data_IF_282419373198
#
_entry.id   IF_282419373198
#
_cell.length_a   1.000
_cell.length_b   1.000
_cell.length_c   1.000
_cell.angle_alpha   90.00
_cell.angle_beta   90.00
_cell.angle_gamma   90.00
#
_symmetry.space_group_name_H-M   'P 1'
#
loop_
_entity.id
_entity.type
_entity.pdbx_description
1 polymer ?
#
# COMPACT_ATOMS: atom_id res chain seq x y z
N UNK A 1 -18.40 12.13 -9.48
CA UNK A 1 -18.10 10.84 -8.72
C UNK A 1 -16.72 11.53 -8.25
N UNK A 2 -17.24 10.87 -6.69
CA UNK A 2 -16.51 11.66 -5.54
C UNK A 2 -14.95 10.19 -5.76
N UNK A 3 -13.57 10.24 -5.58
CA UNK A 3 -12.66 9.19 -5.15
C UNK A 3 -12.33 9.51 -3.44
N UNK A 4 -12.61 8.17 -3.26
CA UNK A 4 -11.84 7.94 -1.79
C UNK A 4 -10.96 7.04 -1.93
N UNK A 5 -9.62 7.47 -0.95
CA UNK A 5 -9.06 6.59 -0.89
C UNK A 5 -8.78 5.75 0.36
N UNK A 6 -7.90 4.68 0.41
CA UNK A 6 -7.63 3.94 1.97
C UNK A 6 -7.48 4.88 3.31
N UNK A 7 -6.50 6.20 2.50
CA UNK A 7 -6.28 7.26 3.77
C UNK A 7 -7.64 7.94 4.34
N UNK A 8 -8.66 8.41 3.49
CA UNK A 8 -9.89 8.98 3.53
C UNK A 8 -10.86 7.71 4.16
N UNK A 9 -10.78 6.17 4.36
CA UNK A 9 -11.56 5.83 4.82
C UNK A 9 -10.67 5.54 6.31
N UNK A 10 -9.58 5.68 6.26
CA UNK A 10 -8.83 5.42 8.05
C UNK A 10 -9.60 6.32 8.81
N UNK A 11 -9.75 7.97 8.61
CA UNK A 11 -10.08 8.80 8.89
C UNK A 11 -11.82 8.84 9.82
N UNK A 12 -12.06 7.60 8.35
CA UNK A 12 -13.73 7.26 9.10
C UNK A 12 -13.78 6.31 10.02
N UNK A 13 -12.69 4.91 9.99
CA UNK A 13 -12.93 4.03 10.48
C UNK A 13 -12.09 3.75 11.83
N UNK A 14 -11.72 5.13 12.06
CA UNK A 14 -10.93 5.55 13.43
C UNK A 14 -11.02 7.36 13.87
N UNK A 15 -12.02 7.57 13.90
CA UNK A 15 -11.83 9.12 13.89
C UNK A 15 -11.47 9.83 15.13
N UNK A 16 -11.28 9.28 16.45
CA UNK A 16 -10.26 9.44 17.80
C UNK A 16 -8.74 8.85 17.54
N UNK A 17 -8.33 8.04 16.46
CA UNK A 17 -6.55 7.87 16.51
C UNK A 17 -5.83 8.79 15.98
N UNK A 18 -5.57 9.69 16.25
CA UNK A 18 -4.55 10.96 15.69
C UNK A 18 -3.28 10.42 16.72
N UNK A 19 -3.43 9.36 16.31
CA UNK A 19 -1.56 8.64 16.64
C UNK A 19 -0.75 9.39 15.39
N UNK A 20 0.15 10.09 15.46
CA UNK A 20 1.21 10.42 15.12
C UNK A 20 2.20 9.24 13.93
N UNK A 21 2.71 9.45 13.12
CA UNK A 21 2.24 8.02 12.34
C UNK A 21 3.74 7.27 12.45
N UNK A 22 3.59 6.10 13.12
CA UNK A 22 4.55 5.28 12.35
C UNK A 22 4.69 5.20 11.10
N UNK A 23 3.97 5.54 10.26
CA UNK A 23 3.96 5.79 8.70
C UNK A 23 5.62 6.74 8.32
N UNK A 24 5.88 7.77 8.96
CA UNK A 24 7.30 8.34 8.40
C UNK A 24 8.26 7.55 8.42
N UNK A 25 8.60 6.54 9.14
CA UNK A 25 9.54 5.24 9.10
C UNK A 25 9.06 4.50 8.26
N UNK A 26 7.89 4.38 7.83
CA UNK A 26 7.56 3.40 6.30
C UNK A 26 7.75 3.70 4.90
N UNK A 27 8.07 5.42 5.14
CA UNK A 27 7.79 5.99 3.81
C UNK A 27 9.08 5.57 3.09
N UNK A 28 10.22 6.10 4.32
CA UNK A 28 11.70 5.46 3.57
C UNK A 28 11.89 4.01 2.94
N UNK A 29 11.32 3.00 3.91
CA UNK A 29 11.56 1.48 4.09
C UNK A 29 10.58 1.35 2.54
N UNK A 30 9.71 2.18 2.09
CA UNK A 30 8.84 1.84 1.09
C UNK A 30 9.09 2.42 -0.21
N UNK A 31 10.04 3.56 -0.34
CA UNK A 31 10.67 4.19 -1.36
C UNK A 31 11.97 3.29 -1.31
N UNK A 32 12.68 2.62 -0.92
CA UNK A 32 13.93 2.20 -1.45
C UNK A 32 13.41 0.76 -1.70
N UNK A 33 12.41 -0.24 -1.31
CA UNK A 33 11.89 -1.38 -1.29
C UNK A 33 11.18 -0.88 -2.80
N UNK A 34 10.99 -0.08 -3.39
CA UNK A 34 10.65 0.12 -4.81
C UNK A 34 11.46 0.05 -5.82
N UNK A 35 12.75 1.04 -5.16
CA UNK A 35 13.74 1.29 -6.06
C UNK A 35 14.49 -0.30 -6.36
N UNK A 36 14.35 -0.79 -5.33
CA UNK A 36 15.25 -1.96 -4.97
C UNK A 36 14.45 -3.10 -6.16
N UNK A 37 13.11 -2.95 -6.37
CA UNK A 37 12.23 -3.93 -6.93
C UNK A 37 12.46 -3.66 -8.55
N UNK A 38 12.42 -1.41 -8.84
CA UNK A 38 12.78 -1.84 -9.87
C UNK A 38 14.54 -1.55 -10.86
N UNK A 39 15.27 -2.26 -10.11
CA UNK A 39 16.51 -2.84 -10.23
C UNK A 39 17.66 -1.31 -9.96
N UNK A 40 16.93 -0.35 -9.15
CA UNK A 40 17.68 0.94 -9.69
C UNK A 40 18.69 0.91 -8.08
N UNK A 41 19.67 1.70 -8.62
CA UNK A 41 21.18 1.78 -7.09
C UNK A 41 20.74 2.25 -5.89
N UNK A 42 20.38 1.22 -5.21
CA UNK A 42 20.38 1.39 -3.85
C UNK A 42 21.40 1.19 -2.72
N UNK A 43 22.09 0.73 -3.42
CA UNK A 43 23.38 0.48 -2.63
C UNK A 43 23.55 1.44 -1.50
N UNK A 44 23.71 3.00 -1.75
CA UNK A 44 24.71 4.00 -0.45
C UNK A 44 23.04 4.36 0.17
N UNK A 45 22.03 4.09 -0.14
CA UNK A 45 20.35 4.75 0.59
C UNK A 45 20.61 3.07 1.61
N UNK A 46 21.01 2.01 1.29
CA UNK A 46 20.83 0.52 2.35
C UNK A 46 21.93 1.22 3.57
N UNK A 47 23.27 1.28 2.85
CA UNK A 47 24.44 1.49 3.90
C UNK A 47 24.49 2.74 4.88
N UNK A 48 23.24 3.61 4.49
CA UNK A 48 22.97 4.84 5.09
C UNK A 48 21.32 4.33 6.03
N UNK A 49 21.05 3.58 5.50
CA UNK A 49 20.12 2.99 6.24
C UNK A 49 20.08 1.41 7.16
N UNK A 50 20.81 1.18 7.99
CA UNK A 50 20.57 -0.61 8.03
C UNK A 50 19.84 -1.67 8.33
N UNK A 51 18.51 -0.75 9.20
CA UNK A 51 17.31 -1.32 9.48
C UNK A 51 16.70 -1.87 8.24
N UNK A 52 16.76 -0.68 6.98
CA UNK A 52 15.85 -0.80 6.05
C UNK A 52 16.44 -2.01 5.41
N UNK A 53 17.70 -2.03 5.09
CA UNK A 53 18.56 -3.16 5.09
C UNK A 53 18.51 -4.54 5.36
N UNK A 54 18.04 -4.38 6.58
CA UNK A 54 17.74 -5.99 7.49
C UNK A 54 16.28 -5.99 6.54
N UNK A 55 14.94 -5.26 6.70
CA UNK A 55 13.55 -5.33 6.34
C UNK A 55 13.70 -6.08 4.85
N UNK A 56 14.79 -5.93 4.03
CA UNK A 56 14.43 -5.58 2.15
C UNK A 56 14.99 -7.17 2.23
N UNK A 57 16.40 -7.51 3.18
CA UNK A 57 16.94 -9.03 3.00
C UNK A 57 15.75 -9.76 3.78
N UNK A 58 14.34 -9.32 5.14
CA UNK A 58 13.68 -10.16 5.56
C UNK A 58 12.66 -10.72 4.14
N UNK A 59 12.42 -9.32 3.63
CA UNK A 59 11.68 -9.70 2.35
C UNK A 59 12.33 -10.53 1.44
N UNK A 60 13.14 -10.61 1.22
CA UNK A 60 13.83 -11.71 -0.28
C UNK A 60 13.89 -13.13 0.21
N UNK A 61 14.19 -13.22 1.87
CA UNK A 61 13.66 -14.94 2.13
C UNK A 61 12.34 -15.28 2.76
N UNK A 62 11.74 -14.42 2.74
CA UNK A 62 9.97 -14.37 2.87
C UNK A 62 9.21 -14.64 1.21
N UNK A 63 9.81 -14.22 0.90
CA UNK A 63 9.26 -14.01 -0.97
C UNK A 63 10.59 -13.48 -1.65
N UNK A 64 11.07 -14.44 -2.02
CA UNK A 64 11.94 -14.32 -3.03
C UNK A 64 11.57 -13.97 -4.22
N UNK A 65 10.78 -14.55 -4.98
CA UNK A 65 10.01 -14.19 -6.02
C UNK A 65 9.42 -12.93 -6.56
N UNK A 66 9.63 -12.10 -5.38
CA UNK A 66 9.60 -10.48 -5.76
C UNK A 66 10.41 -10.05 -6.14
N UNK A 67 11.75 -10.46 -6.00
CA UNK A 67 13.25 -9.90 -6.83
C UNK A 67 13.30 -10.50 -7.86
N UNK A 68 12.80 -11.59 -8.50
CA UNK A 68 13.22 -12.79 -9.59
C UNK A 68 12.16 -12.90 -10.20
N UNK A 69 11.32 -11.74 -10.15
CA UNK A 69 10.12 -11.15 -11.80
C UNK A 69 10.43 -10.70 -12.81
N UNK A 70 9.69 -10.85 -13.78
CA UNK A 70 10.04 -10.58 -15.39
C UNK A 70 8.83 -9.68 -15.91
N UNK A 71 8.68 -8.60 -16.28
CA UNK A 71 7.81 -7.97 -16.79
C UNK A 71 7.65 -8.88 -18.08
N UNK A 72 5.83 -8.77 -18.33
CA UNK A 72 4.78 -7.64 -17.79
C UNK A 72 3.84 -8.38 -16.91
N UNK A 73 4.49 -9.21 -16.07
CA UNK A 73 3.32 -9.93 -15.29
C UNK A 73 3.39 -9.61 -13.51
N UNK A 74 4.35 -8.66 -13.68
CA UNK A 74 5.03 -8.00 -12.15
C UNK A 74 4.99 -6.48 -12.40
N UNK A 75 3.85 -5.99 -11.19
CA UNK A 75 3.96 -4.53 -11.04
C UNK A 75 4.08 -3.99 -9.72
N UNK A 76 4.86 -2.98 -9.70
CA UNK A 76 5.14 -2.21 -8.07
C UNK A 76 4.71 -1.35 -8.13
N UNK A 77 4.40 -0.81 -7.21
CA UNK A 77 3.43 0.46 -6.80
C UNK A 77 2.34 0.54 -7.75
N UNK A 78 1.49 -0.68 -7.93
CA UNK A 78 0.28 -0.47 -8.45
C UNK A 78 -0.82 0.04 -7.98
N UNK A 79 -2.03 0.87 -8.73
CA UNK A 79 -2.83 1.68 -8.08
C UNK A 79 -4.02 0.66 -9.19
N UNK A 80 -5.12 0.36 -8.30
CA UNK A 80 -6.62 -0.08 -8.58
C UNK A 80 -7.43 0.57 -8.11
N UNK A 81 -8.25 1.08 -8.79
CA UNK A 81 -9.92 1.71 -8.64
C UNK A 81 -11.18 0.87 -9.23
N UNK A 82 -11.95 0.89 -8.24
CA UNK A 82 -13.48 0.16 -8.42
C UNK A 82 -14.64 1.16 -8.35
N UNK A 83 -15.67 1.12 -9.19
CA UNK A 83 -16.49 1.85 -8.73
C UNK A 83 -17.82 1.09 -7.78
N UNK A 84 -17.94 1.62 -6.53
CA UNK A 84 -18.73 1.44 -5.56
C UNK A 84 -20.21 1.43 -5.55
N UNK A 85 -20.62 2.73 -6.24
CA UNK A 85 -21.79 3.10 -6.66
C UNK A 85 -21.47 4.35 -7.82
N UNK A 86 -22.50 4.75 -8.41
CA UNK A 86 -22.76 5.69 -9.24
C UNK A 86 -21.81 6.88 -8.84
N UNK A 87 -21.77 7.58 -7.30
CA UNK A 87 -21.36 8.39 -7.29
C UNK A 87 -19.71 8.50 -6.38
N UNK A 88 -19.18 7.16 -6.04
CA UNK A 88 -18.26 7.01 -5.71
C UNK A 88 -17.57 5.84 -6.18
N UNK A 89 -15.98 6.02 -5.95
CA UNK A 89 -15.01 5.24 -7.06
C UNK A 89 -14.12 5.40 -5.57
N UNK A 90 -13.77 3.81 -4.90
CA UNK A 90 -12.75 3.51 -4.16
C UNK A 90 -11.30 3.18 -5.10
N UNK A 91 -10.15 3.92 -4.41
CA UNK A 91 -8.59 3.93 -5.56
C UNK A 91 -7.77 2.96 -3.46
N UNK A 92 -7.34 2.44 -4.48
CA UNK A 92 -6.19 2.11 -3.53
C UNK A 92 -4.73 1.43 -4.21
N UNK A 93 -3.74 1.84 -3.66
CA UNK A 93 -1.93 1.43 -3.57
C UNK A 93 -2.15 -0.25 -2.95
N UNK A 94 -1.44 -1.10 -3.62
CA UNK A 94 -0.56 -2.12 -3.33
C UNK A 94 0.39 -2.30 -3.87
N UNK A 95 1.57 -2.44 -2.99
CA UNK A 95 3.20 -2.37 -2.61
C UNK A 95 3.89 -3.23 -4.22
N UNK A 96 3.41 -4.12 -4.49
CA UNK A 96 2.91 -4.96 -5.67
C UNK A 96 1.88 -6.10 -5.79
N UNK A 97 1.82 -6.35 -7.41
CA UNK A 97 0.68 -7.42 -7.85
C UNK A 97 1.49 -8.27 -9.01
N UNK A 98 1.50 -9.48 -8.80
CA UNK A 98 1.57 -10.34 -9.90
C UNK A 98 0.01 -10.48 -10.69
N UNK A 99 0.33 -10.36 -12.15
CA UNK A 99 -1.36 -10.28 -12.92
C UNK A 99 -0.70 -11.34 -13.96
N UNK A 100 -2.01 -12.13 -13.72
CA UNK A 100 -2.14 -13.38 -14.58
C UNK A 100 -3.70 -12.92 -15.96
N UNK A 101 -3.20 -14.09 -16.34
CA UNK A 101 -4.90 -13.48 -17.68
C UNK A 101 -6.40 -13.85 -16.88
N UNK A 102 -6.11 -14.46 -15.54
CA UNK A 102 -7.55 -14.81 -15.11
C UNK A 102 -7.48 -14.57 -13.49
N UNK A 103 -6.40 -14.18 -12.75
CA UNK A 103 -6.36 -14.07 -11.29
C UNK A 103 -4.97 -13.04 -11.09
N UNK A 104 -5.17 -12.07 -9.77
CA UNK A 104 -4.38 -11.45 -9.41
C UNK A 104 -3.56 -11.51 -7.95
N UNK A 105 -2.76 -12.01 -7.51
CA UNK A 105 -1.67 -11.92 -6.63
C UNK A 105 -1.16 -10.66 -5.57
N UNK A 106 -1.81 -9.79 -4.71
CA UNK A 106 -1.22 -8.91 -4.34
C UNK A 106 -0.18 -9.40 -3.46
N UNK A 107 0.69 -8.21 -2.96
CA UNK A 107 1.88 -8.83 -2.32
C UNK A 107 1.89 -7.31 -1.48
N UNK A 108 2.11 -7.55 -0.37
CA UNK A 108 2.01 -6.43 0.58
C UNK A 108 3.48 -6.56 1.86
N UNK A 109 3.97 -5.79 2.07
CA UNK A 109 5.02 -5.47 2.82
C UNK A 109 4.85 -4.08 3.72
N UNK A 110 4.86 -4.48 5.13
CA UNK A 110 4.51 -3.57 5.89
C UNK A 110 4.85 -3.81 7.27
N UNK A 111 5.45 -3.01 8.29
CA UNK A 111 5.71 -3.16 9.67
C UNK A 111 4.58 -2.93 10.36
N UNK A 112 3.95 -4.34 10.39
CA UNK A 112 1.96 -4.45 11.51
C UNK A 112 2.07 -5.78 11.96
N UNK A 113 1.28 -5.95 12.71
CA UNK A 113 0.67 -6.91 13.27
C UNK A 113 0.30 -8.26 11.61
N UNK A 114 0.74 -9.39 11.80
CA UNK A 114 0.62 -10.09 10.35
C UNK A 114 -1.69 -10.35 10.39
N UNK A 115 -2.38 -9.98 10.98
CA UNK A 115 -3.79 -10.29 11.08
C UNK A 115 -3.87 -9.47 9.65
N UNK A 116 -5.51 -10.37 8.89
CA UNK A 116 -5.78 -9.51 8.15
C UNK A 116 -6.85 -8.32 8.48
N UNK A 117 -6.51 -7.26 8.22
CA UNK A 117 -7.58 -5.87 8.52
C UNK A 117 -8.28 -5.32 7.62
N UNK A 118 -9.01 -4.60 7.99
CA UNK A 118 -10.20 -3.97 7.00
C UNK A 118 -9.11 -3.19 5.86
N UNK A 119 -8.23 -3.06 5.98
CA UNK A 119 -7.45 -2.24 4.70
C UNK A 119 -6.70 -3.44 3.35
N UNK A 120 -6.65 -4.23 4.05
CA UNK A 120 -6.76 -5.66 3.13
C UNK A 120 -7.69 -6.16 2.42
N UNK A 121 -8.41 -6.12 3.55
CA UNK A 121 -10.16 -6.60 2.73
C UNK A 121 -10.50 -5.69 1.11
N UNK A 122 -10.68 -3.75 1.64
CA UNK A 122 -10.57 -3.39 0.89
C UNK A 122 -9.51 -3.31 -0.33
N UNK A 123 -8.89 -3.58 -0.29
CA UNK A 123 -7.17 -3.85 -1.20
C UNK A 123 -8.00 -5.56 -2.22
N UNK A 124 -8.56 -6.03 -1.54
CA UNK A 124 -8.89 -7.43 -2.50
C UNK A 124 -10.18 -7.30 -3.03
N UNK A 125 -10.87 -6.65 -2.12
CA UNK A 125 -12.45 -5.80 -3.00
C UNK A 125 -11.81 -5.25 -4.33
N UNK A 126 -11.52 -3.85 -3.77
CA UNK A 126 -11.03 -3.33 -5.02
C UNK A 126 -10.54 -3.40 -6.52
N UNK A 127 -9.33 -4.34 -6.01
CA UNK A 127 -8.97 -5.42 -6.90
C UNK A 127 -9.57 -6.54 -8.11
N UNK A 128 -10.69 -6.65 -7.04
CA UNK A 128 -11.51 -7.93 -7.87
C UNK A 128 -12.12 -7.18 -8.66
N UNK A 129 -13.08 -5.96 -8.19
CA UNK A 129 -13.62 -5.35 -9.00
C UNK A 129 -13.27 -4.50 -10.13
N UNK A 130 -12.03 -3.93 -10.00
CA UNK A 130 -11.23 -2.86 -11.02
C UNK A 130 -10.90 -3.79 -12.06
N UNK A 131 -10.66 -5.56 -12.12
CA UNK A 131 -10.25 -6.29 -12.77
C UNK A 131 -11.28 -7.28 -13.18
N UNK A 132 -12.29 -6.74 -12.77
CA UNK A 132 -13.63 -7.68 -12.83
C UNK A 132 -13.44 -9.36 -12.74
N UNK A 133 -12.49 -9.54 -11.91
CA UNK A 133 -11.93 -10.60 -11.59
C UNK A 133 -13.08 -11.19 -10.64
N UNK A 134 -13.39 -12.95 -10.97
CA UNK A 134 -14.01 -13.69 -9.74
C UNK A 134 -13.29 -13.45 -8.12
N UNK A 135 -13.45 -13.44 -7.20
CA UNK A 135 -13.58 -12.91 -5.92
C UNK A 135 -12.50 -14.23 -5.66
N UNK A 136 -12.77 -15.67 -5.78
CA UNK A 136 -11.64 -16.55 -5.78
C UNK A 136 -10.44 -16.01 -6.35
N UNK A 137 -10.44 -15.63 -7.49
CA UNK A 137 -9.25 -15.54 -8.33
C UNK A 137 -8.33 -14.61 -7.75
N UNK A 138 -8.52 -13.59 -7.00
CA UNK A 138 -7.63 -12.62 -5.57
C UNK A 138 -7.22 -13.19 -4.37
N UNK A 139 -5.93 -13.03 -4.58
CA UNK A 139 -5.04 -13.59 -3.38
C UNK A 139 -3.65 -12.67 -2.87
N UNK A 140 -4.02 -12.22 -1.56
CA UNK A 140 -3.06 -11.39 -1.02
C UNK A 140 -2.22 -12.14 0.30
N UNK A 141 -0.50 -11.47 -0.02
CA UNK A 141 0.02 -12.01 0.51
C UNK A 141 0.71 -11.03 1.50
N UNK A 142 0.95 -11.26 2.77
CA UNK A 142 1.33 -9.61 3.54
C UNK A 142 2.60 -10.34 4.04
N UNK A 143 3.67 -9.61 3.78
CA UNK A 143 4.74 -9.93 4.49
C UNK A 143 4.96 -9.20 5.74
N UNK A 144 4.56 -9.29 6.89
CA UNK A 144 4.43 -8.64 8.33
C UNK A 144 5.43 -8.47 8.68
N UNK A 145 6.34 -7.38 8.72
CA UNK A 145 7.59 -7.23 9.30
C UNK A 145 7.86 -6.18 10.68
N UNK A 146 8.82 -7.09 11.63
CA UNK A 146 9.04 -6.54 12.89
C UNK A 146 9.90 -5.61 13.10
N UNK A 147 10.32 -4.70 14.35
CA UNK A 147 11.66 -4.43 14.62
C UNK A 147 12.54 -5.56 15.53
N UNK A 148 11.40 -5.84 16.03
CA UNK A 148 12.34 -6.74 17.34
C UNK A 148 12.27 -8.62 16.48
N UNK A 149 11.63 -8.94 15.91
CA UNK A 149 10.94 -10.54 15.17
C UNK A 149 10.93 -10.52 14.52
N UNK A 150 11.77 -11.84 13.75
CA UNK A 150 11.80 -12.00 12.55
C UNK A 150 10.14 -11.87 11.60
N UNK A 151 10.61 -11.35 10.56
CA UNK A 151 9.01 -10.93 9.36
C UNK A 151 8.23 -12.70 9.44
N UNK A 152 7.02 -12.25 8.80
CA UNK A 152 6.08 -13.77 8.74
C UNK A 152 5.12 -13.49 7.38
N UNK A 153 5.19 -14.43 6.76
CA UNK A 153 4.73 -14.13 5.18
C UNK A 153 3.15 -14.92 5.53
N UNK A 154 2.35 -14.29 5.21
CA UNK A 154 0.96 -14.81 5.31
C UNK A 154 -0.13 -14.82 3.98
N UNK A 155 -0.77 -15.86 3.98
CA UNK A 155 -1.57 -15.85 2.46
C UNK A 155 -2.73 -15.65 2.77
N UNK A 156 -3.30 -14.85 2.25
CA UNK A 156 -4.65 -14.58 2.24
C UNK A 156 -5.43 -15.30 1.06
N UNK A 157 -6.82 -16.14 1.09
CA UNK A 157 -7.56 -16.56 0.10
C UNK A 157 -8.77 -15.55 0.04
N UNK A 158 -9.16 -15.06 -0.71
CA UNK A 158 -10.48 -14.29 -0.94
C UNK A 158 -11.85 -15.13 -1.92
N UNK A 159 -12.66 -14.83 -1.35
CA UNK A 159 -14.32 -15.76 -1.29
C UNK A 159 -15.24 -14.50 -2.07
N UNK A 160 -15.96 -15.54 -2.49
CA UNK A 160 -17.41 -14.60 -2.47
C UNK A 160 -18.03 -13.81 -1.16
N UNK A 161 -18.23 -14.23 -0.26
CA UNK A 161 -18.46 -14.46 0.96
C UNK A 161 -17.99 -12.76 1.78
N UNK A 162 -16.41 -13.37 1.73
CA UNK A 162 -15.66 -12.11 2.50
C UNK A 162 -16.11 -10.85 0.88
N UNK A 163 -16.08 -10.98 -0.20
CA UNK A 163 -16.19 -9.91 -1.33
C UNK A 163 -17.55 -9.11 -0.69
N UNK A 164 -18.44 -9.83 -0.57
CA UNK A 164 -19.75 -9.35 -0.37
C UNK A 164 -19.42 -8.35 0.89
N UNK A 165 -19.37 -9.07 1.89
CA UNK A 165 -18.81 -8.60 3.35
C UNK A 165 -18.33 -7.31 3.20
N UNK A 166 -17.08 -7.46 2.36
CA UNK A 166 -16.22 -5.95 2.31
C UNK A 166 -16.81 -4.88 1.60
N UNK A 167 -17.97 -4.80 0.58
CA UNK A 167 -18.76 -4.13 -0.20
C UNK A 167 -19.58 -3.52 1.02
N UNK A 168 -20.11 -4.50 1.44
CA UNK A 168 -21.21 -4.09 2.43
C UNK A 168 -20.45 -3.05 3.74
N UNK A 169 -19.68 -3.20 4.30
CA UNK A 169 -18.86 -2.76 5.25
C UNK A 169 -18.31 -1.19 4.39
N UNK A 170 -17.79 -1.05 2.89
CA UNK A 170 -17.52 -0.08 2.60
C UNK A 170 -19.04 0.75 2.62
N UNK A 171 -20.33 0.28 2.04
CA UNK A 171 -20.98 0.88 1.67
C UNK A 171 -21.69 1.82 3.14
N UNK A 172 -21.43 1.05 4.17
CA UNK A 172 -22.02 1.49 5.76
C UNK A 172 -21.12 2.59 5.94
N UNK A 173 -19.59 2.32 6.04
CA UNK A 173 -18.50 3.29 6.47
C UNK A 173 -18.74 4.84 5.84
N UNK A 174 -19.61 4.97 4.21
CA UNK A 174 -19.74 6.16 3.71
C UNK A 174 -21.03 6.46 3.95
N UNK A 175 -22.00 5.63 4.06
CA UNK A 175 -23.09 5.99 4.41
C UNK A 175 -23.19 6.67 6.09
N UNK A 176 -22.51 6.31 6.96
CA UNK A 176 -22.23 7.21 8.23
C UNK A 176 -21.82 8.84 7.56
N UNK A 177 -20.84 8.92 6.73
CA UNK A 177 -20.41 10.05 6.28
C UNK A 177 -21.60 11.04 5.90
N UNK A 178 -22.58 11.02 5.43
CA UNK A 178 -23.82 11.78 5.02
C UNK A 178 -23.96 12.92 6.14
N UNK A 179 -23.77 12.77 7.40
CA UNK A 179 -23.42 13.75 8.50
C UNK A 179 -22.62 14.56 8.51
N UNK A 180 -21.27 14.35 7.82
CA UNK A 180 -19.74 15.38 7.40
C UNK A 180 -20.81 16.79 7.37
N UNK A 181 -20.45 17.69 7.78
CA UNK A 181 -20.64 18.84 7.24
C UNK A 181 -19.84 19.73 6.29
N UNK A 182 -20.04 19.43 4.66
CA UNK A 182 -18.92 19.02 3.67
C UNK A 182 -17.83 20.77 4.81
N UNK A 183 -16.92 20.25 5.08
CA UNK A 183 -15.42 20.81 5.53
C UNK A 183 -15.21 21.24 3.69
N UNK A 184 -15.40 23.24 3.70
CA UNK A 184 -15.14 23.33 2.61
C UNK A 184 -13.78 23.29 1.45
N UNK A 185 -14.19 23.08 0.22
CA UNK A 185 -13.60 22.10 -0.80
C UNK A 185 -11.94 23.06 -0.32
N UNK A 186 -11.13 22.25 -0.13
CA UNK A 186 -9.80 23.10 0.00
C UNK A 186 -9.32 22.86 -1.61
N UNK A 187 -9.62 24.23 -1.62
CA UNK A 187 -9.74 24.79 -3.23
C UNK A 187 -7.74 25.02 -3.75
N UNK A 188 -6.90 24.18 -2.71
CA UNK A 188 -5.71 24.54 -2.82
C UNK A 188 -5.47 23.00 -2.41
N UNK A 189 -4.72 22.79 -4.26
CA UNK A 189 -3.48 21.24 -3.55
C UNK A 189 -2.64 21.64 -2.30
N UNK A 190 -2.50 21.16 -1.88
CA UNK A 190 -1.18 20.92 -0.90
C UNK A 190 -0.38 21.58 -1.50
N UNK A 191 0.47 22.94 -1.26
CA UNK A 191 1.46 23.07 -2.05
C UNK A 191 2.42 22.34 -1.90
N UNK A 192 2.54 21.51 -2.81
CA UNK A 192 4.03 21.22 -2.86
C UNK A 192 5.02 21.78 -2.16
N UNK A 193 4.99 21.20 -0.96
CA UNK A 193 6.31 21.82 -0.02
C UNK A 193 7.34 21.96 -1.17
N UNK A 194 7.72 22.77 -1.60
CA UNK A 194 8.76 23.08 -2.47
C UNK A 194 10.37 22.09 -1.90
N UNK A 195 10.90 21.53 -2.71
CA UNK A 195 11.74 20.12 -2.60
C UNK A 195 13.25 21.19 -2.52
N UNK A 196 12.93 22.59 -2.13
CA UNK A 196 13.78 23.96 -1.95
C UNK A 196 15.12 23.68 -1.05
N UNK A 197 14.64 22.59 0.00
CA UNK A 197 15.64 22.61 0.52
C UNK A 197 16.39 21.29 1.31
N UNK A 198 16.96 20.95 0.10
CA UNK A 198 18.19 19.31 0.20
C UNK A 198 18.84 20.54 0.78
N UNK A 199 19.51 20.40 2.05
CA UNK A 199 21.12 20.96 2.69
C UNK A 199 21.99 20.55 1.86
N UNK A 200 22.35 21.40 0.90
CA UNK A 200 23.58 20.75 -0.09
C UNK A 200 24.80 21.11 0.56
N UNK A 201 24.97 21.19 1.64
CA UNK A 201 26.11 21.88 2.31
C UNK A 201 27.10 20.83 3.42
N UNK A 202 26.45 19.83 3.31
CA UNK A 202 27.02 18.62 4.04
C UNK A 202 27.88 17.44 3.01
N UNK A 203 27.49 17.32 1.42
CA UNK A 203 27.88 16.45 0.43
C UNK A 203 29.54 16.45 0.51
N UNK A 204 30.33 16.04 1.51
CA UNK A 204 31.75 16.11 0.49
C UNK A 204 31.81 15.29 -0.72
N UNK A 205 32.37 17.05 -1.54
CA UNK A 205 33.15 16.90 -3.20
C UNK A 205 33.95 15.60 -2.69
N UNK A 206 34.00 14.40 -4.00
CA UNK A 206 34.67 13.92 -4.13
C UNK A 206 35.43 14.10 -5.16
N UNK A 207 36.81 14.92 -4.79
CA UNK A 207 38.05 14.81 -5.95
C UNK A 207 38.08 13.54 -6.86
N UNK A 208 37.94 13.68 -8.27
CA UNK A 208 37.88 12.69 -9.22
C UNK A 208 39.54 12.48 -9.85
#
# INVERSE_FOLDING_TARGET
MQLITLTDLSFLANPTQLTVPIELKQEGFQLIMKQTLLKLPTEPLLLANPKVDKWIMEVSLLFPEVFEWEPPTFLVDTQFSAKLNKDVCVQINANAAFLEPQSVHLIEWAIRHPALNWSDRVKLWTAAESLSLSPENIKLTVLALHPAHPGTRHEISWDSRQHAQAKDWLASALAGQARWPVAARRTSPPACASLTHFDIEGIPEVEI
#
